data_IF_434512691637
#
_entry.id   IF_434512691637
#
_cell.length_a   1.000
_cell.length_b   1.000
_cell.length_c   1.000
_cell.angle_alpha   90.00
_cell.angle_beta   90.00
_cell.angle_gamma   90.00
#
_symmetry.space_group_name_H-M   'P 1'
#
loop_
_entity.id
_entity.type
_entity.pdbx_description
1 polymer ?
#
# COMPACT_ATOMS: atom_id res chain seq x y z
N UNK A 1 -3.09 -26.01 -44.83
CA UNK A 1 -1.70 -25.87 -44.62
C UNK A 1 -1.69 -24.91 -43.64
N UNK A 2 -1.58 -24.36 -42.52
CA UNK A 2 -1.78 -23.46 -41.81
C UNK A 2 -1.50 -22.95 -40.65
N UNK A 3 -0.31 -23.22 -39.74
CA UNK A 3 0.79 -23.56 -38.68
C UNK A 3 -0.32 -23.01 -37.21
N UNK A 4 -0.97 -24.31 -36.65
CA UNK A 4 -1.18 -24.02 -35.15
C UNK A 4 0.28 -23.90 -34.63
N UNK A 5 0.46 -22.21 -34.37
CA UNK A 5 1.67 -22.28 -33.31
C UNK A 5 1.42 -22.52 -32.08
N UNK A 6 1.87 -23.47 -31.71
CA UNK A 6 2.53 -24.47 -30.02
C UNK A 6 3.37 -23.54 -29.82
N UNK A 7 2.87 -22.22 -28.98
CA UNK A 7 4.54 -21.45 -28.48
C UNK A 7 4.00 -21.41 -26.78
N UNK A 8 4.93 -22.52 -26.23
CA UNK A 8 5.43 -22.28 -25.12
C UNK A 8 4.81 -22.26 -24.27
N UNK A 9 4.14 -23.43 -23.66
CA UNK A 9 3.37 -24.19 -22.12
C UNK A 9 5.09 -24.42 -21.33
N UNK A 10 5.72 -23.40 -20.98
CA UNK A 10 7.27 -24.20 -20.63
C UNK A 10 7.05 -23.86 -18.74
N UNK A 11 6.89 -24.77 -18.66
CA UNK A 11 6.82 -25.64 -17.24
C UNK A 11 6.24 -24.69 -16.23
N UNK A 12 4.73 -24.44 -15.68
CA UNK A 12 4.66 -23.59 -14.64
C UNK A 12 4.20 -24.46 -13.67
N UNK A 13 4.87 -26.16 -13.96
CA UNK A 13 4.52 -26.54 -12.68
C UNK A 13 5.69 -27.07 -11.51
N UNK A 14 6.90 -26.30 -11.15
CA UNK A 14 7.60 -26.39 -10.03
C UNK A 14 6.97 -25.09 -9.05
N UNK A 15 6.16 -24.13 -9.74
CA UNK A 15 5.12 -23.11 -8.73
C UNK A 15 4.33 -23.59 -7.90
N UNK A 16 3.80 -24.00 -8.67
CA UNK A 16 2.27 -24.53 -8.29
C UNK A 16 2.29 -25.58 -7.13
N UNK A 17 3.75 -26.32 -7.17
CA UNK A 17 4.06 -26.81 -5.88
C UNK A 17 4.50 -26.52 -4.65
N UNK A 18 4.59 -25.43 -4.68
CA UNK A 18 4.89 -24.15 -3.75
C UNK A 18 3.41 -23.67 -3.57
N UNK A 19 2.75 -24.35 -3.84
CA UNK A 19 1.22 -23.04 -3.65
C UNK A 19 1.21 -21.40 -4.05
N UNK A 20 1.94 -21.30 -4.66
CA UNK A 20 1.93 -20.20 -5.13
C UNK A 20 1.46 -20.35 -7.18
N UNK A 21 0.28 -19.60 -7.24
CA UNK A 21 -0.35 -19.78 -8.68
C UNK A 21 -0.15 -18.23 -8.72
N UNK A 22 0.55 -18.19 -10.21
CA UNK A 22 0.68 -16.89 -10.81
C UNK A 22 -0.70 -16.59 -11.83
N UNK A 23 -1.83 -17.23 -11.43
CA UNK A 23 -3.07 -17.27 -11.99
C UNK A 23 -3.55 -16.86 -10.45
N UNK A 24 -2.96 -16.31 -9.74
CA UNK A 24 -3.70 -15.85 -8.11
C UNK A 24 -3.71 -14.69 -8.80
N UNK A 25 -5.54 -14.77 -9.07
CA UNK A 25 -6.31 -12.51 -9.04
C UNK A 25 -5.83 -12.79 -7.63
N UNK A 26 -4.78 -11.31 -8.07
CA UNK A 26 -4.43 -10.42 -6.36
C UNK A 26 -6.37 -10.42 -6.13
N UNK A 27 -6.66 -10.82 -4.97
CA UNK A 27 -8.06 -10.51 -3.87
C UNK A 27 -8.39 -9.32 -4.55
N UNK A 28 -9.02 -9.04 -5.64
CA UNK A 28 -9.65 -6.91 -6.01
C UNK A 28 -11.10 -7.76 -5.73
N UNK A 29 -11.54 -7.58 -4.68
CA UNK A 29 -12.66 -7.88 -4.37
C UNK A 29 -13.65 -7.23 -5.45
N UNK A 30 -15.14 -8.29 -5.73
CA UNK A 30 -15.73 -7.93 -7.23
C UNK A 30 -15.85 -6.53 -6.77
N UNK A 31 -15.55 -5.79 -7.77
CA UNK A 31 -16.38 -4.43 -7.92
C UNK A 31 -17.66 -4.54 -7.31
N UNK A 32 -17.83 -3.50 -6.32
CA UNK A 32 -19.46 -3.26 -5.61
C UNK A 32 -20.26 -3.07 -6.79
N UNK A 33 -21.38 -3.72 -6.62
CA UNK A 33 -22.76 -3.76 -7.77
C UNK A 33 -23.20 -2.26 -7.76
N UNK A 34 -22.91 -1.18 -7.20
CA UNK A 34 -22.79 0.35 -7.46
C UNK A 34 -21.79 1.08 -8.26
N UNK A 35 -20.65 0.77 -8.21
CA UNK A 35 -19.74 1.15 -9.25
C UNK A 35 -19.88 1.00 -10.42
N UNK A 36 -20.20 2.39 -11.45
CA UNK A 36 -20.59 2.38 -12.79
C UNK A 36 -19.07 2.43 -13.55
N UNK A 37 -19.22 1.94 -14.25
CA UNK A 37 -17.94 2.18 -15.19
C UNK A 37 -18.06 3.37 -16.45
N UNK A 38 -16.91 4.08 -16.80
CA UNK A 38 -17.44 5.14 -17.75
C UNK A 38 -15.81 4.84 -18.75
N UNK A 39 -16.23 5.35 -20.11
CA UNK A 39 -15.33 5.20 -20.61
C UNK A 39 -14.32 6.79 -20.50
N UNK A 40 -14.80 7.51 -20.26
CA UNK A 40 -14.26 8.57 -20.30
C UNK A 40 -13.92 9.24 -18.75
N UNK A 41 -13.00 9.71 -18.25
CA UNK A 41 -12.98 9.94 -16.73
C UNK A 41 -13.75 10.95 -16.58
N UNK A 42 -14.37 10.75 -15.33
CA UNK A 42 -15.12 12.17 -15.19
C UNK A 42 -14.56 13.49 -14.55
N UNK A 43 -13.23 13.63 -14.61
CA UNK A 43 -12.53 14.17 -14.17
C UNK A 43 -11.83 15.01 -15.44
N UNK A 44 -11.31 16.18 -15.17
CA UNK A 44 -10.35 16.36 -16.73
C UNK A 44 -8.93 16.13 -16.32
N UNK A 45 -8.50 15.31 -17.17
CA UNK A 45 -7.30 14.55 -16.80
C UNK A 45 -5.96 15.42 -17.64
N UNK A 46 -5.24 16.62 -17.08
CA UNK A 46 -3.98 17.21 -17.59
C UNK A 46 -2.64 16.07 -18.26
N UNK A 47 -2.81 15.81 -19.36
CA UNK A 47 -2.11 14.48 -19.78
C UNK A 47 -0.78 14.86 -19.98
N UNK A 48 -0.21 16.07 -20.21
CA UNK A 48 0.94 17.47 -20.21
C UNK A 48 1.51 16.49 -18.84
N UNK A 49 1.25 17.26 -17.56
CA UNK A 49 1.26 17.58 -16.75
C UNK A 49 2.00 15.91 -15.97
N UNK A 50 1.08 14.72 -16.24
CA UNK A 50 1.14 13.29 -15.86
C UNK A 50 2.94 13.15 -15.79
N UNK A 51 3.38 12.55 -14.41
CA UNK A 51 4.07 11.78 -14.26
C UNK A 51 4.24 10.68 -12.99
N UNK A 52 5.22 10.09 -12.86
CA UNK A 52 5.47 8.91 -11.43
C UNK A 52 5.49 9.71 -10.48
N UNK A 53 4.80 9.53 -9.94
CA UNK A 53 5.14 10.19 -8.24
C UNK A 53 5.77 9.76 -6.87
N UNK A 54 6.50 10.56 -6.64
CA UNK A 54 7.72 9.70 -5.93
C UNK A 54 6.78 9.65 -4.39
N UNK A 55 6.09 8.59 -3.61
CA UNK A 55 5.55 8.61 -2.22
C UNK A 55 6.03 9.16 -1.21
N UNK A 56 7.51 9.73 -1.16
CA UNK A 56 8.49 10.24 -0.10
C UNK A 56 7.92 11.89 -0.46
N UNK A 57 7.01 12.41 -1.29
CA UNK A 57 6.73 13.72 -1.48
C UNK A 57 5.09 13.66 -0.88
N UNK A 58 4.30 12.47 -0.31
CA UNK A 58 3.49 12.47 0.41
C UNK A 58 3.37 12.96 1.72
N UNK A 59 2.72 13.28 2.34
CA UNK A 59 2.18 14.07 3.90
C UNK A 59 2.56 12.66 4.50
N UNK A 60 2.20 11.60 4.15
CA UNK A 60 2.55 10.21 5.00
C UNK A 60 3.85 9.89 5.39
N UNK A 61 4.44 9.61 4.04
CA UNK A 61 6.15 9.68 4.40
C UNK A 61 6.82 10.56 3.75
N UNK A 62 6.90 11.99 3.52
CA UNK A 62 7.34 12.73 3.76
C UNK A 62 7.23 13.69 4.46
N UNK A 63 6.95 13.84 5.39
CA UNK A 63 6.09 14.77 6.69
C UNK A 63 6.88 15.89 6.81
N UNK A 64 8.46 15.49 6.57
CA UNK A 64 9.70 16.22 7.45
C UNK A 64 9.71 17.49 6.16
N UNK A 65 9.13 17.75 5.04
CA UNK A 65 8.96 18.62 3.40
C UNK A 65 7.97 19.22 3.88
N UNK A 66 7.25 19.66 4.66
CA UNK A 66 6.06 19.95 5.37
C UNK A 66 5.68 20.63 6.32
N UNK A 67 7.07 20.48 7.37
CA UNK A 67 7.15 21.08 8.70
C UNK A 67 8.45 21.61 8.42
N UNK A 68 8.67 22.79 9.62
CA UNK A 68 9.60 23.53 9.96
C UNK A 68 10.45 22.52 10.86
N UNK A 69 11.92 22.56 10.44
CA UNK A 69 12.88 21.06 11.43
C UNK A 69 12.06 21.69 12.72
N UNK A 70 11.92 22.53 13.55
CA UNK A 70 11.57 22.72 15.26
C UNK A 70 10.35 22.11 15.30
N UNK A 71 9.44 22.46 14.49
CA UNK A 71 8.25 21.40 14.60
C UNK A 71 7.72 20.23 14.48
N UNK A 72 9.02 19.55 13.54
CA UNK A 72 9.25 18.27 13.09
C UNK A 72 9.77 17.52 14.53
N UNK A 73 11.03 18.19 15.01
CA UNK A 73 11.70 17.75 16.28
C UNK A 73 10.41 17.70 17.36
N UNK A 74 9.49 18.83 17.81
CA UNK A 74 8.83 18.85 18.93
C UNK A 74 7.97 17.62 18.64
N UNK A 75 7.39 17.29 17.41
CA UNK A 75 6.41 16.10 17.38
C UNK A 75 7.30 15.18 17.44
N UNK A 76 7.81 14.26 17.36
CA UNK A 76 8.87 13.16 17.11
C UNK A 76 9.40 12.87 18.95
N UNK A 77 9.70 14.55 19.69
CA UNK A 77 9.93 14.06 21.07
C UNK A 77 8.55 13.88 21.51
N UNK A 78 7.58 14.48 21.18
CA UNK A 78 6.47 14.36 22.33
C UNK A 78 5.21 13.15 21.71
N UNK A 79 5.90 12.43 20.02
CA UNK A 79 5.61 10.61 20.37
C UNK A 79 5.86 9.83 20.80
N UNK A 80 7.80 10.28 21.15
CA UNK A 80 8.15 9.31 22.32
C UNK A 80 7.27 9.66 23.46
N UNK A 81 7.52 10.46 24.24
CA UNK A 81 7.22 10.63 25.34
C UNK A 81 5.28 9.83 25.57
N UNK A 82 4.13 10.32 24.84
CA UNK A 82 3.01 9.59 24.78
C UNK A 82 3.16 8.19 24.91
N UNK A 83 4.01 7.70 23.62
CA UNK A 83 4.01 6.28 23.83
C UNK A 83 4.22 5.57 25.18
N UNK A 84 5.28 6.31 25.42
CA UNK A 84 5.94 5.68 26.89
C UNK A 84 4.91 5.99 28.05
N UNK A 85 3.98 7.24 27.83
CA UNK A 85 3.16 7.36 29.39
C UNK A 85 1.90 6.58 29.28
N UNK A 86 1.27 6.25 27.61
CA UNK A 86 0.24 5.38 27.19
C UNK A 86 0.76 3.62 27.67
N UNK A 87 2.03 3.41 27.64
CA UNK A 87 2.42 2.06 28.08
C UNK A 87 2.37 2.05 29.63
N UNK A 88 2.72 2.59 30.40
CA UNK A 88 2.75 2.76 31.61
C UNK A 88 1.45 3.33 32.02
N UNK A 89 0.53 3.47 31.58
CA UNK A 89 -0.86 3.55 32.10
C UNK A 89 -1.50 2.33 31.94
N UNK A 90 -0.97 1.64 30.86
CA UNK A 90 -1.12 0.38 30.65
C UNK A 90 -2.52 0.89 29.59
N UNK A 91 -2.81 1.19 28.56
CA UNK A 91 -3.80 1.69 27.31
C UNK A 91 -3.63 0.62 26.83
N UNK A 92 -4.75 0.40 26.40
CA UNK A 92 -5.25 -0.65 25.11
C UNK A 92 -4.34 0.21 23.90
N UNK A 93 -3.98 -0.97 23.07
CA UNK A 93 -2.95 -0.78 21.73
C UNK A 93 -1.95 0.10 22.22
N UNK A 94 -0.77 0.21 23.22
CA UNK A 94 0.59 0.19 23.89
C UNK A 94 1.06 -0.53 24.43
N UNK A 95 0.63 -1.48 25.48
CA UNK A 95 1.84 -2.35 25.56
C UNK A 95 2.33 -3.37 25.02
N UNK A 96 3.24 -3.55 24.91
CA UNK A 96 4.57 -4.69 24.81
C UNK A 96 3.25 -5.66 24.02
N UNK A 97 2.43 -6.30 24.28
CA UNK A 97 1.94 -7.36 23.85
C UNK A 97 1.20 -6.72 22.80
N UNK A 98 0.46 -5.85 22.71
CA UNK A 98 -0.47 -5.41 21.69
C UNK A 98 -0.04 -4.87 20.72
N UNK A 99 1.46 -4.48 20.72
CA UNK A 99 2.55 -4.06 19.49
C UNK A 99 2.76 -5.48 18.84
N UNK A 100 3.33 -6.54 19.90
CA UNK A 100 3.57 -7.74 19.38
C UNK A 100 2.62 -9.01 18.41
N UNK A 101 1.14 -8.40 18.57
CA UNK A 101 0.02 -8.71 18.51
C UNK A 101 -0.81 -8.24 17.27
N UNK A 102 -0.07 -6.66 17.08
CA UNK A 102 -0.34 -6.08 15.64
C UNK A 102 -0.16 -6.61 14.62
N UNK A 103 -0.55 -7.72 13.82
CA UNK A 103 0.13 -7.96 12.44
C UNK A 103 -1.36 -8.18 11.63
#
# INVERSE_FOLDING_TARGET
>A
MGLLGIGGAAALGPIEALGESWSDQAGIAPRPPWVRTVDIPTVEVDWDAIYRYDERNTVRRGWSKYLDEETYTRLNAQRGTIIYDHSLAGKAGYSVRDIALYR
#
